data_IF_683267543375
#
_entry.id   IF_683267543375
#
_cell.length_a   1.000
_cell.length_b   1.000
_cell.length_c   1.000
_cell.angle_alpha   90.00
_cell.angle_beta   90.00
_cell.angle_gamma   90.00
#
_symmetry.space_group_name_H-M   'P 1'
#
loop_
_entity.id
_entity.type
_entity.pdbx_description
1 polymer ?
#
# COMPACT_ATOMS: atom_id res chain seq x y z
N UNK A 1 -4.29 24.13 -0.82
CA UNK A 1 -4.68 22.50 -0.83
C UNK A 1 -3.84 21.64 -2.25
N UNK A 2 -3.99 22.61 -3.31
CA UNK A 2 -3.61 21.52 -4.27
C UNK A 2 -2.34 21.33 -4.82
N UNK A 3 -1.01 22.46 -4.48
CA UNK A 3 -0.22 22.09 -4.01
C UNK A 3 0.47 21.68 -3.20
N UNK A 4 -0.07 21.41 -2.08
CA UNK A 4 0.58 20.61 -0.83
C UNK A 4 0.20 19.65 -1.54
N UNK A 5 -0.95 18.69 -2.49
CA UNK A 5 -1.28 17.34 -3.12
C UNK A 5 -0.20 17.49 -4.02
N UNK A 6 0.21 18.15 -4.77
CA UNK A 6 1.23 17.77 -5.79
C UNK A 6 2.57 18.32 -5.68
N UNK A 7 3.09 19.19 -4.07
CA UNK A 7 4.52 18.63 -4.04
C UNK A 7 4.25 17.54 -2.93
N UNK A 8 3.50 16.93 -2.58
CA UNK A 8 3.42 15.44 -1.41
C UNK A 8 3.84 14.58 -2.38
N UNK A 9 2.58 14.58 -3.60
CA UNK A 9 3.03 13.17 -4.76
C UNK A 9 4.21 13.25 -5.07
N UNK A 10 5.36 14.61 -5.21
CA UNK A 10 6.36 14.51 -5.82
C UNK A 10 7.61 13.99 -5.03
N UNK A 11 7.07 14.26 -3.58
CA UNK A 11 7.96 13.88 -2.72
C UNK A 11 8.10 12.70 -2.48
N UNK A 12 6.67 11.62 -2.36
CA UNK A 12 6.29 10.22 -2.12
C UNK A 12 7.31 9.67 -3.42
N UNK A 13 7.33 10.28 -5.02
CA UNK A 13 7.54 9.36 -5.96
C UNK A 13 9.48 9.85 -5.70
N UNK A 14 9.67 10.73 -5.11
CA UNK A 14 11.17 10.71 -5.15
C UNK A 14 11.64 9.89 -4.16
N UNK A 15 10.49 9.51 -2.61
CA UNK A 15 11.62 8.87 -1.95
C UNK A 15 10.84 7.27 -2.42
N UNK A 16 10.28 7.11 -3.17
CA UNK A 16 10.22 5.57 -3.84
C UNK A 16 11.23 5.00 -5.22
N UNK A 17 11.49 6.47 -5.64
CA UNK A 17 12.33 6.22 -6.49
C UNK A 17 13.93 5.98 -5.97
N UNK A 18 14.16 6.52 -4.50
CA UNK A 18 15.23 6.63 -3.39
C UNK A 18 15.41 5.10 -3.42
N UNK A 19 14.73 4.82 -2.38
CA UNK A 19 14.11 3.37 -1.76
C UNK A 19 14.50 2.39 -2.77
N UNK A 20 14.02 2.68 -4.29
CA UNK A 20 14.35 1.75 -5.73
C UNK A 20 15.29 1.50 -5.81
N UNK A 21 16.10 2.89 -5.73
CA UNK A 21 17.84 2.52 -5.99
C UNK A 21 18.58 2.10 -4.80
N UNK A 22 18.26 2.03 -3.49
CA UNK A 22 19.22 1.15 -2.21
C UNK A 22 18.64 0.18 -2.56
N UNK A 23 17.42 -0.80 -2.58
CA UNK A 23 17.39 -2.21 -3.21
C UNK A 23 17.96 -2.43 -4.52
N UNK A 24 18.49 -1.92 -5.40
CA UNK A 24 19.12 -2.27 -6.81
C UNK A 24 20.52 -2.09 -6.32
N UNK A 25 20.86 -1.11 -5.49
CA UNK A 25 22.23 -1.27 -4.95
C UNK A 25 23.05 -2.35 -4.26
N UNK A 26 21.58 -3.02 -3.44
CA UNK A 26 21.87 -4.32 -2.55
C UNK A 26 22.13 -5.13 -3.58
N UNK A 27 21.30 -5.27 -4.27
CA UNK A 27 21.07 -6.59 -5.01
C UNK A 27 22.18 -6.54 -6.40
N UNK A 28 22.57 -5.65 -6.61
CA UNK A 28 23.87 -5.31 -7.34
C UNK A 28 25.13 -5.85 -6.61
N UNK A 29 25.22 -5.43 -5.57
CA UNK A 29 26.58 -5.80 -4.56
C UNK A 29 26.51 -7.53 -4.47
N UNK A 30 25.38 -7.77 -4.65
CA UNK A 30 25.52 -9.81 -4.24
C UNK A 30 25.29 -10.07 -5.58
N UNK A 31 25.89 -9.51 -7.13
CA UNK A 31 25.95 -9.96 -7.94
C UNK A 31 24.45 -9.84 -8.86
N UNK A 32 23.34 -9.72 -8.54
CA UNK A 32 22.11 -9.85 -9.42
C UNK A 32 21.89 -8.66 -10.44
N UNK A 33 21.09 -8.55 -11.05
CA UNK A 33 20.78 -7.77 -12.19
C UNK A 33 19.74 -6.71 -11.57
N UNK A 34 20.80 -5.57 -12.14
CA UNK A 34 20.46 -4.19 -11.48
C UNK A 34 18.88 -3.74 -11.93
N UNK A 35 18.87 -4.16 -13.25
CA UNK A 35 17.29 -3.14 -14.14
C UNK A 35 15.99 -4.01 -13.28
N UNK A 36 16.31 -5.73 -13.03
CA UNK A 36 15.04 -6.37 -11.93
C UNK A 36 15.15 -6.25 -10.71
N UNK A 37 16.10 -5.78 -10.29
CA UNK A 37 15.42 -4.88 -8.26
C UNK A 37 15.20 -3.69 -8.55
N UNK A 38 15.93 -3.19 -9.21
CA UNK A 38 14.87 -1.59 -9.01
C UNK A 38 13.56 -1.88 -9.88
N UNK A 39 13.60 -2.41 -10.54
CA UNK A 39 11.78 -2.72 -11.03
C UNK A 39 10.87 -3.15 -10.42
N UNK A 40 11.74 -4.07 -9.57
CA UNK A 40 11.23 -4.75 -8.26
C UNK A 40 10.62 -3.97 -7.43
N UNK A 41 11.85 -2.84 -6.85
CA UNK A 41 11.86 -2.01 -5.60
C UNK A 41 10.44 -0.79 -6.28
N UNK A 42 10.17 -0.44 -7.61
CA UNK A 42 9.60 0.20 -7.89
C UNK A 42 8.18 -0.15 -7.96
N UNK A 43 7.91 -1.51 -8.23
CA UNK A 43 6.72 -2.22 -8.51
C UNK A 43 6.05 -2.53 -6.78
N UNK A 44 6.89 -3.05 -6.06
CA UNK A 44 6.51 -3.36 -4.75
C UNK A 44 5.01 -2.69 -4.30
N UNK A 45 5.17 -1.36 -4.43
CA UNK A 45 4.61 -0.54 -3.27
C UNK A 45 3.77 -0.73 -3.70
N UNK A 46 2.92 -0.60 -4.81
CA UNK A 46 1.67 -1.17 -5.92
C UNK A 46 0.98 -2.09 -5.49
N UNK A 47 2.08 -3.44 -6.34
CA UNK A 47 1.73 -4.65 -5.30
C UNK A 47 0.68 -4.46 -3.73
N UNK A 48 1.67 -4.03 -3.05
CA UNK A 48 1.45 -4.03 -1.89
C UNK A 48 -0.10 -3.56 -1.40
N UNK A 49 -0.62 -2.33 -2.10
CA UNK A 49 -1.72 -2.05 -2.08
C UNK A 49 -3.35 -2.77 -2.34
N UNK A 50 -2.95 -3.52 -3.23
CA UNK A 50 -3.66 -4.48 -3.78
C UNK A 50 -3.99 -5.66 -2.50
N UNK A 51 -2.61 -5.61 -2.36
CA UNK A 51 -2.65 -7.19 -1.20
C UNK A 51 -3.52 -6.59 -0.11
N UNK A 52 -2.83 -5.31 0.18
CA UNK A 52 -3.51 -5.06 1.59
C UNK A 52 -5.68 -4.20 1.50
N UNK A 53 -5.60 -4.47 0.36
CA UNK A 53 -6.87 -4.14 0.10
C UNK A 53 -7.58 -5.48 0.05
N UNK A 54 -7.23 -6.53 -0.78
CA UNK A 54 -7.21 -8.21 -0.39
C UNK A 54 -7.34 -8.85 0.62
N UNK A 55 -6.45 -8.43 1.52
CA UNK A 55 -6.74 -8.82 2.97
C UNK A 55 -7.90 -7.96 4.03
N UNK A 56 -8.16 -6.66 3.87
CA UNK A 56 -8.96 -6.08 4.53
C UNK A 56 -10.07 -6.56 3.55
N UNK A 57 -10.78 -7.38 2.52
CA UNK A 57 -11.94 -7.41 1.93
C UNK A 57 -12.01 -8.71 2.99
N UNK A 58 -11.35 -9.74 3.29
CA UNK A 58 -10.72 -10.41 3.69
C UNK A 58 -11.34 -10.87 5.11
N UNK A 59 -10.66 -9.86 5.38
CA UNK A 59 -11.08 -9.47 6.96
C UNK A 59 -12.47 -9.21 7.19
N UNK A 60 -12.85 -8.09 6.42
CA UNK A 60 -14.32 -7.94 6.72
C UNK A 60 -15.66 -8.86 6.06
N UNK A 61 -14.87 -9.76 5.77
CA UNK A 61 -15.90 -11.15 5.23
C UNK A 61 -15.10 -12.36 6.42
N UNK A 62 -14.91 -12.27 6.87
CA UNK A 62 -14.71 -13.21 8.36
C UNK A 62 -15.20 -12.80 9.24
N UNK A 63 -15.48 -10.94 9.21
CA UNK A 63 -15.58 -10.74 10.62
C UNK A 63 -17.60 -11.21 10.28
N UNK A 64 -17.56 -10.65 8.78
CA UNK A 64 -19.50 -10.74 9.11
C UNK A 64 -20.05 -12.31 8.57
N UNK A 65 -19.10 -13.15 8.48
CA UNK A 65 -19.16 -14.90 9.03
C UNK A 65 -19.36 -14.68 10.31
N UNK A 66 -18.19 -14.55 11.07
CA UNK A 66 -18.23 -14.36 12.53
C UNK A 66 -19.33 -13.99 12.85
N UNK A 67 -19.82 -12.95 12.37
CA UNK A 67 -21.11 -12.33 13.15
C UNK A 67 -22.65 -12.66 13.04
N UNK A 68 -22.74 -13.92 12.61
CA UNK A 68 -23.91 -14.67 12.01
C UNK A 68 -25.03 -14.40 12.13
N UNK A 69 -25.30 -13.29 11.13
CA UNK A 69 -26.49 -12.90 10.90
C UNK A 69 -27.10 -11.64 11.83
N UNK A 70 -26.54 -10.96 12.86
CA UNK A 70 -26.96 -9.95 13.20
C UNK A 70 -26.59 -8.70 12.40
N UNK A 71 -27.42 -7.80 11.80
CA UNK A 71 -27.13 -6.29 11.15
C UNK A 71 -26.32 -5.62 11.59
N UNK A 72 -25.23 -5.09 11.63
CA UNK A 72 -24.37 -3.82 12.46
C UNK A 72 -25.72 -2.68 12.87
N UNK A 73 -25.38 -2.72 14.12
CA UNK A 73 -26.16 -1.67 14.40
C UNK A 73 -25.82 -0.38 13.77
N UNK A 74 -26.98 0.28 12.81
CA UNK A 74 -26.74 1.50 12.35
C UNK A 74 -26.28 2.63 13.64
N UNK A 75 -25.51 3.36 13.34
CA UNK A 75 -25.07 4.55 14.56
C UNK A 75 -25.63 5.01 13.49
N UNK A 76 -26.81 5.50 14.50
CA UNK A 76 -27.39 6.74 14.42
C UNK A 76 -27.13 8.10 13.97
N UNK A 77 -27.35 8.90 12.93
CA UNK A 77 -26.43 10.01 12.93
C UNK A 77 -27.48 10.82 13.83
N UNK A 78 -26.92 11.06 15.22
CA UNK A 78 -28.01 11.62 16.01
C UNK A 78 -27.18 11.66 17.50
N UNK A 79 -25.89 11.81 17.77
CA UNK A 79 -25.43 11.81 19.41
C UNK A 79 -24.21 13.39 18.82
N UNK A 80 -25.03 14.22 19.32
CA UNK A 80 -24.22 15.84 19.12
C UNK A 80 -23.05 15.97 19.42
#
# INVERSE_FOLDING_TARGET
MFATFFFGAIALVLFDLLLASITMYIAYSHGHSRGKWFLLGMVLPFVSIFIALAVAIRDERRATAARGGTPKPMSEPGEF
#
